data_IF_930428023636
#
_entry.id   IF_930428023636
#
_cell.length_a   1.000
_cell.length_b   1.000
_cell.length_c   1.000
_cell.angle_alpha   90.00
_cell.angle_beta   90.00
_cell.angle_gamma   90.00
#
_symmetry.space_group_name_H-M   'P 1'
#
loop_
_entity.id
_entity.type
_entity.pdbx_description
1 polymer ?
#
# COMPACT_ATOMS: atom_id res chain seq x y z
N UNK A 1 3.32 -11.57 -9.12
CA UNK A 1 3.08 -11.96 -7.50
C UNK A 1 2.57 -13.34 -7.09
N UNK A 2 1.70 -14.15 -7.89
CA UNK A 2 1.76 -15.38 -7.92
C UNK A 2 2.79 -16.36 -7.82
N UNK A 3 3.54 -16.28 -8.49
CA UNK A 3 5.11 -17.03 -8.96
C UNK A 3 6.37 -16.41 -7.45
N UNK A 4 6.25 -15.39 -6.84
CA UNK A 4 6.79 -14.81 -6.07
C UNK A 4 6.11 -15.52 -4.48
N UNK A 5 4.77 -15.38 -4.49
CA UNK A 5 4.38 -16.28 -3.09
C UNK A 5 4.71 -17.82 -2.93
N UNK A 6 4.09 -18.17 -4.23
CA UNK A 6 5.06 -19.50 -4.35
C UNK A 6 6.41 -20.21 -4.04
N UNK A 7 7.02 -19.07 -4.54
CA UNK A 7 8.54 -18.96 -4.21
C UNK A 7 9.14 -18.63 -2.87
N UNK A 8 8.71 -17.85 -2.71
CA UNK A 8 9.04 -17.24 -0.75
C UNK A 8 7.72 -17.41 0.30
N UNK A 9 7.00 -17.96 0.14
CA UNK A 9 5.77 -18.17 1.20
C UNK A 9 5.40 -19.65 1.16
N UNK A 10 6.06 -20.52 0.47
CA UNK A 10 5.79 -22.16 0.23
C UNK A 10 4.17 -22.18 -0.32
N UNK A 11 3.61 -21.13 -0.43
CA UNK A 11 2.17 -21.05 -1.03
C UNK A 11 1.31 -20.93 0.03
N UNK A 12 1.34 -19.82 0.93
CA UNK A 12 1.02 -19.27 1.57
C UNK A 12 0.50 -17.65 1.31
N UNK A 13 -0.86 -17.32 1.26
CA UNK A 13 -0.87 -16.36 0.54
C UNK A 13 -0.47 -14.95 1.09
N UNK A 14 -0.01 -13.66 0.14
CA UNK A 14 0.69 -12.53 0.81
C UNK A 14 -1.28 -11.62 0.97
N UNK A 15 -1.79 -11.86 2.23
CA UNK A 15 -2.65 -11.00 2.58
C UNK A 15 -2.37 -9.45 2.62
N UNK A 16 -1.34 -8.62 2.92
CA UNK A 16 -0.36 -7.76 3.15
C UNK A 16 -1.13 -6.97 1.35
N UNK A 17 -1.26 -7.18 0.03
CA UNK A 17 -1.03 -6.32 -0.85
C UNK A 17 -2.80 -6.64 -1.51
N UNK A 18 -3.39 -7.26 -0.89
CA UNK A 18 -4.83 -8.03 -0.81
C UNK A 18 -5.46 -7.17 0.22
N UNK A 19 -5.19 -7.14 1.37
CA UNK A 19 -5.75 -6.04 2.28
C UNK A 19 -5.70 -4.12 2.12
N UNK A 20 -4.36 -4.19 1.29
CA UNK A 20 -4.03 -2.70 1.45
C UNK A 20 -4.73 -2.36 -0.52
N UNK A 21 -5.34 -2.94 -0.87
CA UNK A 21 -6.56 -2.76 -2.11
C UNK A 21 -8.13 -2.74 -0.93
N UNK A 22 -8.11 -3.39 -0.26
CA UNK A 22 -9.37 -3.18 0.67
C UNK A 22 -9.33 -1.95 1.59
N UNK A 23 -8.33 -1.92 2.40
CA UNK A 23 -7.81 -0.43 3.01
C UNK A 23 -8.37 0.56 1.97
N UNK A 24 -7.48 1.04 0.19
CA UNK A 24 -7.38 1.82 -0.34
C UNK A 24 -8.88 2.37 -0.63
N UNK A 25 -9.70 1.00 -0.98
CA UNK A 25 -11.09 1.12 -1.19
C UNK A 25 -12.05 1.77 -0.11
N UNK A 26 -12.07 1.62 0.86
CA UNK A 26 -12.67 2.25 2.30
C UNK A 26 -12.13 3.54 2.51
N UNK A 27 -10.86 3.77 2.43
CA UNK A 27 -10.48 5.12 2.33
C UNK A 27 -10.90 6.31 1.26
N UNK A 28 -11.16 5.64 -0.09
CA UNK A 28 -11.58 6.34 -0.93
C UNK A 28 -13.36 6.70 -1.15
N UNK A 29 -13.86 5.72 -0.63
CA UNK A 29 -15.37 5.81 -0.52
C UNK A 29 -15.47 6.76 0.57
N UNK A 30 -14.77 6.99 1.96
CA UNK A 30 -14.52 8.07 2.39
C UNK A 30 -14.06 9.70 2.75
N UNK A 31 -13.41 9.34 0.58
CA UNK A 31 -12.83 10.59 0.89
C UNK A 31 -11.59 11.32 2.05
N UNK A 32 -11.18 9.95 2.47
CA UNK A 32 -9.94 10.12 3.04
C UNK A 32 -8.92 9.89 2.91
N UNK A 33 -8.16 9.55 1.58
CA UNK A 33 -6.87 9.22 1.02
C UNK A 33 -5.57 10.27 1.36
N UNK A 34 -5.66 11.42 1.12
CA UNK A 34 -4.96 12.00 1.79
C UNK A 34 -4.38 12.46 3.50
N UNK A 35 -5.62 11.95 4.16
CA UNK A 35 -5.18 11.67 5.91
C UNK A 35 -4.19 10.67 6.20
N UNK A 36 -4.17 9.26 5.25
CA UNK A 36 -3.28 8.25 4.89
C UNK A 36 -2.80 8.04 4.21
N UNK A 37 -1.88 8.94 3.82
CA UNK A 37 -0.77 8.77 2.74
C UNK A 37 -0.43 7.43 2.88
N UNK A 38 0.31 7.11 4.03
CA UNK A 38 1.48 5.46 4.33
C UNK A 38 0.31 4.44 3.69
N UNK A 39 -0.64 3.97 3.99
CA UNK A 39 -1.62 3.24 3.50
C UNK A 39 -2.07 3.20 1.87
N UNK A 40 -2.44 4.45 1.33
CA UNK A 40 -2.27 4.62 -0.14
C UNK A 40 -1.06 4.41 -0.82
N UNK A 41 0.27 4.75 -0.19
CA UNK A 41 1.42 4.56 -0.97
C UNK A 41 1.99 3.43 -1.16
N UNK A 42 1.39 1.96 -0.23
CA UNK A 42 1.50 0.91 0.36
C UNK A 42 0.63 0.58 -0.76
N UNK A 43 -0.40 0.29 -1.14
CA UNK A 43 -1.58 0.05 -1.76
C UNK A 43 -0.83 0.16 -3.64
N UNK A 44 -0.56 1.37 -3.92
CA UNK A 44 0.28 1.96 -5.11
C UNK A 44 1.17 1.15 -5.57
N UNK A 45 2.41 1.17 -4.57
CA UNK A 45 3.30 0.38 -4.85
C UNK A 45 2.67 -1.39 -5.16
N UNK A 46 1.94 -1.48 -4.61
CA UNK A 46 1.40 -3.20 -4.96
C UNK A 46 0.66 -3.02 -5.72
N UNK A 47 0.38 -2.06 -6.74
CA UNK A 47 -0.40 -2.02 -8.02
C UNK A 47 0.77 -1.31 -9.18
N UNK A 48 1.71 -0.89 -8.44
CA UNK A 48 2.94 -0.67 -9.27
C UNK A 48 2.49 0.86 -9.89
N UNK A 49 1.85 1.33 -9.64
CA UNK A 49 1.24 3.08 -9.84
C UNK A 49 2.63 4.06 -9.35
N UNK A 50 2.70 2.99 -8.42
CA UNK A 50 4.53 4.52 -7.60
C UNK A 50 5.55 3.12 -7.27
N UNK A 51 6.96 3.67 -7.45
CA UNK A 51 8.27 3.08 -7.25
C UNK A 51 8.30 3.01 -5.51
N UNK A 52 8.59 1.65 -5.20
CA UNK A 52 9.14 2.03 -3.60
C UNK A 52 10.22 2.70 -3.26
N UNK A 53 10.82 3.21 -3.80
CA UNK A 53 11.59 4.23 -3.27
C UNK A 53 10.92 5.32 -3.59
N UNK A 54 10.03 5.64 -3.51
CA UNK A 54 9.21 7.40 -3.51
C UNK A 54 8.64 7.15 -2.29
N UNK A 55 8.45 5.60 -1.30
CA UNK A 55 7.80 5.67 -0.04
C UNK A 55 8.24 6.09 0.87
N UNK A 56 9.08 6.76 1.37
CA UNK A 56 10.18 7.51 1.69
C UNK A 56 9.23 9.35 1.83
N UNK A 57 9.04 9.33 0.73
CA UNK A 57 8.49 11.20 0.77
C UNK A 57 7.40 10.84 1.10
N UNK A 58 6.26 9.87 1.25
CA UNK A 58 5.29 9.69 1.56
C UNK A 58 4.81 9.53 3.64
N UNK A 59 6.12 9.10 4.05
CA UNK A 59 6.77 9.80 5.65
C UNK A 59 7.19 10.66 5.87
N UNK A 60 7.80 11.59 5.19
CA UNK A 60 8.07 12.45 5.51
C UNK A 60 7.21 13.60 5.47
N UNK A 61 6.42 13.66 4.67
CA UNK A 61 5.14 14.79 3.97
C UNK A 61 3.63 13.79 5.12
N UNK A 62 4.06 13.12 5.90
CA UNK A 62 2.97 13.32 6.66
C UNK A 62 2.40 13.97 7.38
N UNK A 63 0.80 14.13 7.41
CA UNK A 63 -0.03 14.79 8.39
C UNK A 63 0.41 15.26 9.84
N UNK A 64 1.13 13.98 10.27
CA UNK A 64 1.36 14.15 11.34
C UNK A 64 2.79 14.92 11.50
N UNK A 65 3.49 15.32 11.09
CA UNK A 65 4.54 15.93 11.00
C UNK A 65 4.40 16.87 10.69
N UNK A 66 2.88 17.89 10.16
CA UNK A 66 3.73 19.43 10.17
C UNK A 66 2.90 20.27 10.82
#
# INVERSE_FOLDING_TARGET
>A
MIELEKELLNGQSAQGPLTAGEVYEVLEKAKSLEQYPVFVAVHRICTGEIQPEEFIDYLQNHPEHE
#
